data_IF_315178566990
#
_entry.id   IF_315178566990
#
_cell.length_a   1.000
_cell.length_b   1.000
_cell.length_c   1.000
_cell.angle_alpha   90.00
_cell.angle_beta   90.00
_cell.angle_gamma   90.00
#
_symmetry.space_group_name_H-M   'P 1'
#
loop_
_entity.id
_entity.type
_entity.pdbx_description
1 polymer ?
#
# COMPACT_ATOMS: atom_id res chain seq x y z
N UNK A 1 9.00 45.37 30.98
CA UNK A 1 9.65 44.47 31.46
C UNK A 1 9.25 43.40 30.18
N UNK A 2 10.57 42.98 29.45
CA UNK A 2 10.59 41.70 28.81
C UNK A 2 11.09 40.25 29.17
N UNK A 3 9.97 39.97 29.05
CA UNK A 3 9.91 38.41 29.28
C UNK A 3 11.30 38.07 29.88
N UNK A 4 11.90 37.10 30.21
CA UNK A 4 13.05 36.23 30.00
C UNK A 4 12.39 34.49 29.30
N UNK A 5 12.95 34.45 28.74
CA UNK A 5 12.93 33.64 27.57
C UNK A 5 13.30 32.45 28.02
N UNK A 6 13.47 31.86 28.45
CA UNK A 6 13.60 30.44 29.03
C UNK A 6 13.57 29.00 28.35
N UNK A 7 14.39 29.03 26.84
CA UNK A 7 14.76 27.91 26.13
C UNK A 7 15.33 26.38 26.47
N UNK A 8 14.62 25.92 27.18
CA UNK A 8 14.45 24.29 27.73
C UNK A 8 15.06 23.19 26.84
N UNK A 9 16.32 23.09 26.26
CA UNK A 9 16.28 22.22 25.71
C UNK A 9 16.38 20.65 26.22
N UNK A 10 15.81 20.11 26.75
CA UNK A 10 15.42 18.82 26.94
C UNK A 10 14.79 18.07 25.74
N UNK A 11 14.85 16.73 25.65
CA UNK A 11 14.35 16.38 25.10
C UNK A 11 13.09 15.86 25.32
N UNK A 12 11.78 16.52 24.33
CA UNK A 12 10.56 16.15 25.26
C UNK A 12 9.90 14.47 24.93
N UNK A 13 10.48 13.81 25.60
CA UNK A 13 10.04 12.70 25.53
C UNK A 13 8.64 12.48 26.09
N UNK A 14 7.26 12.69 25.15
CA UNK A 14 6.67 12.90 25.20
C UNK A 14 5.60 11.01 25.93
N UNK A 15 6.29 10.71 27.16
CA UNK A 15 6.15 9.68 28.02
C UNK A 15 4.35 9.43 27.77
N UNK A 16 3.70 8.83 27.14
CA UNK A 16 2.00 8.61 27.06
C UNK A 16 1.11 8.96 25.69
N UNK A 17 1.75 9.04 25.13
CA UNK A 17 1.24 9.55 23.57
C UNK A 17 1.02 7.56 23.02
N UNK A 18 0.20 6.99 23.31
CA UNK A 18 0.10 5.57 22.56
C UNK A 18 0.63 5.41 21.43
N UNK A 19 1.90 4.65 21.56
CA UNK A 19 2.04 3.75 20.22
C UNK A 19 1.63 3.72 19.08
N UNK A 20 0.26 3.95 18.71
CA UNK A 20 0.28 4.49 17.37
C UNK A 20 1.41 4.77 16.13
N UNK A 21 1.91 3.63 15.58
CA UNK A 21 2.81 3.82 14.35
C UNK A 21 2.51 4.72 13.78
N UNK A 22 1.88 5.18 13.63
CA UNK A 22 0.89 5.81 12.02
C UNK A 22 0.98 7.62 12.38
N UNK A 23 1.42 8.09 13.77
CA UNK A 23 1.62 9.68 13.80
C UNK A 23 2.80 10.08 14.25
N UNK A 24 3.58 10.60 13.63
CA UNK A 24 4.72 11.36 13.73
C UNK A 24 3.87 12.73 14.31
N UNK A 25 3.88 12.53 15.96
CA UNK A 25 3.85 13.88 16.18
C UNK A 25 4.78 14.89 15.96
N UNK A 26 4.50 15.79 15.19
CA UNK A 26 5.62 16.87 14.88
C UNK A 26 5.52 17.79 16.09
N UNK A 27 6.56 18.15 17.04
CA UNK A 27 6.70 19.34 17.84
C UNK A 27 7.05 20.14 17.51
N UNK A 28 6.42 21.66 17.31
CA UNK A 28 6.60 22.50 17.30
C UNK A 28 6.60 24.01 18.30
N UNK A 29 8.04 24.76 18.28
CA UNK A 29 8.08 25.96 18.91
C UNK A 29 7.13 27.02 18.69
N UNK A 30 6.57 28.16 19.25
CA UNK A 30 5.56 28.46 19.01
C UNK A 30 6.17 30.20 19.95
N UNK A 31 6.82 30.88 19.49
CA UNK A 31 7.06 32.00 19.47
C UNK A 31 6.08 33.15 19.46
N UNK A 32 5.37 33.78 20.16
CA UNK A 32 4.55 34.94 20.60
C UNK A 32 5.27 35.94 19.77
N UNK A 33 4.65 36.74 18.62
CA UNK A 33 5.51 37.84 18.37
C UNK A 33 4.74 38.99 18.16
N UNK A 34 3.05 38.48 18.13
CA UNK A 34 2.04 39.69 17.99
C UNK A 34 1.15 39.11 19.45
N UNK A 35 0.82 40.44 19.86
CA UNK A 35 -0.62 40.33 21.11
C UNK A 35 -1.81 39.48 20.57
N UNK A 36 -2.29 39.39 19.07
CA UNK A 36 -3.04 38.51 18.67
C UNK A 36 -3.24 37.75 18.09
N UNK A 37 -2.78 36.46 18.60
CA UNK A 37 -3.61 34.76 18.28
C UNK A 37 -2.04 34.22 17.05
N UNK A 38 -1.30 34.86 16.53
CA UNK A 38 -0.25 34.31 15.96
C UNK A 38 0.76 34.84 16.47
N UNK A 39 1.89 33.27 16.04
CA UNK A 39 2.80 33.10 16.58
C UNK A 39 3.99 32.58 15.34
N UNK A 40 4.85 32.66 15.21
CA UNK A 40 6.14 31.65 14.85
C UNK A 40 6.51 30.75 15.34
N UNK A 41 6.35 29.84 13.86
CA UNK A 41 6.74 28.50 14.34
C UNK A 41 8.00 28.02 13.62
N UNK A 42 8.70 27.61 14.84
CA UNK A 42 9.95 26.97 14.84
C UNK A 42 9.70 25.46 14.71
N UNK A 43 9.63 24.53 13.76
CA UNK A 43 9.85 23.35 13.47
C UNK A 43 10.72 22.05 13.73
N UNK A 44 10.35 21.41 14.21
CA UNK A 44 11.41 20.18 14.42
C UNK A 44 11.51 19.78 12.89
N UNK A 45 12.72 19.14 12.98
CA UNK A 45 13.52 18.66 11.78
C UNK A 45 13.37 17.53 11.16
N UNK A 46 12.60 17.45 10.18
CA UNK A 46 12.14 15.71 9.67
C UNK A 46 13.16 15.15 9.16
N UNK A 47 14.17 15.27 9.40
CA UNK A 47 15.11 13.78 9.35
C UNK A 47 15.76 13.60 10.69
N UNK A 48 14.98 14.04 12.09
CA UNK A 48 15.01 13.52 13.42
C UNK A 48 13.70 13.05 14.18
N UNK A 49 14.23 11.90 14.64
CA UNK A 49 12.69 11.70 15.34
C UNK A 49 11.90 12.21 16.57
N UNK A 50 12.84 12.71 17.07
CA UNK A 50 12.82 13.88 18.64
C UNK A 50 13.41 15.17 18.10
N UNK A 51 12.69 16.21 18.45
CA UNK A 51 13.02 17.58 18.97
C UNK A 51 13.94 17.85 19.54
N UNK A 52 15.13 18.73 18.75
CA UNK A 52 16.72 18.88 19.42
C UNK A 52 16.56 20.54 19.20
N UNK A 53 16.68 21.60 19.98
CA UNK A 53 17.08 22.78 19.54
C UNK A 53 18.30 22.65 19.22
N UNK A 54 19.59 21.97 19.92
CA UNK A 54 20.55 22.30 19.59
C UNK A 54 21.01 21.77 17.61
N UNK A 55 19.71 20.21 17.52
CA UNK A 55 20.63 20.21 16.18
C UNK A 55 19.44 20.98 15.03
N UNK A 56 18.49 21.55 15.38
CA UNK A 56 17.97 22.50 14.61
C UNK A 56 19.50 23.88 14.33
N UNK A 57 19.28 24.16 15.26
CA UNK A 57 20.95 25.34 15.23
C UNK A 57 21.86 25.02 14.54
N UNK A 58 22.34 23.74 14.65
CA UNK A 58 23.47 22.87 13.61
C UNK A 58 23.11 22.95 12.25
N UNK A 59 21.75 22.72 12.06
CA UNK A 59 21.06 23.01 10.45
C UNK A 59 20.71 24.53 9.93
N UNK A 60 20.90 25.24 11.15
CA UNK A 60 20.66 26.39 10.30
C UNK A 60 22.24 27.16 10.21
N UNK A 61 22.93 26.67 10.87
CA UNK A 61 24.76 27.08 10.72
C UNK A 61 25.41 26.45 9.62
N UNK A 62 24.86 25.48 9.16
CA UNK A 62 25.10 25.01 7.51
C UNK A 62 24.40 26.02 6.04
N UNK A 63 23.63 26.74 6.28
CA UNK A 63 23.17 27.44 5.36
C UNK A 63 24.40 28.63 5.20
N UNK A 64 24.73 29.11 4.07
CA UNK A 64 26.64 29.97 3.88
C UNK A 64 25.51 31.45 4.01
N UNK A 65 24.47 31.68 3.54
CA UNK A 65 24.01 33.01 3.24
C UNK A 65 23.78 33.81 5.17
N UNK A 66 23.72 32.92 6.11
CA UNK A 66 23.36 33.36 7.42
C UNK A 66 24.77 34.05 8.09
N UNK A 67 25.73 33.78 7.47
CA UNK A 67 27.18 34.28 7.63
C UNK A 67 27.06 36.20 7.21
N UNK A 68 26.42 36.20 6.38
CA UNK A 68 26.41 37.45 5.76
C UNK A 68 25.27 38.20 6.49
N UNK A 69 24.23 38.05 7.54
CA UNK A 69 23.83 38.78 8.70
C UNK A 69 24.77 38.47 9.35
N UNK A 70 25.28 37.49 10.04
CA UNK A 70 26.05 37.90 11.48
C UNK A 70 27.23 38.01 11.42
N UNK A 71 28.40 38.40 10.52
CA UNK A 71 29.63 38.79 10.22
C UNK A 71 29.87 40.07 10.32
N UNK A 72 29.25 40.96 9.55
CA UNK A 72 29.21 41.99 8.86
C UNK A 72 29.26 43.15 9.87
N UNK A 73 28.99 42.83 11.27
CA UNK A 73 28.72 44.12 11.95
C UNK A 73 29.26 43.95 13.06
N UNK A 74 30.10 44.93 13.15
CA UNK A 74 31.82 45.51 14.69
C UNK A 74 30.91 45.63 15.34
N UNK A 75 29.75 46.42 15.28
CA UNK A 75 29.09 47.58 16.59
C UNK A 75 27.63 47.07 16.98
N UNK A 76 27.08 45.90 15.73
CA UNK A 76 25.34 45.96 16.38
C UNK A 76 24.25 44.74 15.99
N UNK A 77 24.03 44.85 17.56
CA UNK A 77 23.32 43.63 17.42
C UNK A 77 21.88 42.93 17.05
N UNK A 78 21.92 42.20 15.94
CA UNK A 78 20.58 41.73 15.19
C UNK A 78 19.65 41.81 16.12
N UNK A 79 18.49 42.29 16.22
CA UNK A 79 17.20 42.64 16.79
C UNK A 79 16.64 40.94 16.67
N UNK A 80 16.25 40.20 18.11
CA UNK A 80 16.23 38.88 18.30
C UNK A 80 14.96 38.70 17.49
N UNK A 81 13.48 39.03 16.94
CA UNK A 81 12.62 39.28 16.23
C UNK A 81 13.14 38.84 14.40
N UNK A 82 14.20 39.47 14.27
CA UNK A 82 14.76 39.40 13.18
C UNK A 82 15.98 37.41 12.91
N UNK A 83 16.58 37.94 14.34
CA UNK A 83 17.31 35.61 14.20
C UNK A 83 16.26 35.58 14.23
N UNK A 84 15.19 35.41 15.20
CA UNK A 84 13.71 34.26 15.03
C UNK A 84 13.31 33.95 13.35
N UNK A 85 13.20 35.15 12.45
CA UNK A 85 12.42 35.10 11.37
C UNK A 85 13.86 34.19 10.63
N UNK A 86 14.84 34.23 11.15
CA UNK A 86 16.15 33.68 9.90
C UNK A 86 16.31 32.52 10.49
N UNK A 87 16.07 32.07 11.33
CA UNK A 87 16.08 30.46 11.76
C UNK A 87 15.15 29.81 11.12
N UNK A 88 13.60 30.68 11.52
CA UNK A 88 13.07 29.49 11.02
C UNK A 88 12.47 29.29 9.43
N UNK A 89 13.16 30.54 8.60
CA UNK A 89 13.23 30.24 7.17
C UNK A 89 14.10 29.79 7.13
N UNK A 90 15.40 29.23 7.36
CA UNK A 90 16.57 27.89 7.17
C UNK A 90 16.12 26.63 8.05
N UNK A 91 15.22 26.76 8.43
CA UNK A 91 14.79 25.29 9.45
C UNK A 91 13.70 24.64 8.11
N UNK A 92 12.67 25.73 7.61
CA UNK A 92 11.72 25.38 6.79
C UNK A 92 12.76 25.12 5.38
N UNK A 93 13.68 25.56 4.77
CA UNK A 93 14.62 25.35 3.66
C UNK A 93 15.09 23.72 3.97
N UNK A 94 15.59 23.72 5.15
CA UNK A 94 16.25 22.23 5.84
C UNK A 94 15.45 21.24 5.57
N UNK A 95 13.96 21.22 5.92
CA UNK A 95 12.47 20.57 5.69
C UNK A 95 12.46 20.07 4.42
N UNK A 96 12.32 21.47 3.64
CA UNK A 96 11.90 21.15 2.16
C UNK A 96 13.48 20.18 1.57
N UNK A 97 14.37 20.52 1.57
CA UNK A 97 15.32 19.96 1.05
C UNK A 97 15.40 18.50 1.21
N UNK A 98 15.06 17.85 2.74
CA UNK A 98 15.10 16.74 3.26
C UNK A 98 14.01 16.23 2.09
N UNK A 99 12.72 16.84 2.58
CA UNK A 99 11.19 15.88 1.31
C UNK A 99 11.46 15.76 0.27
N UNK A 100 12.54 16.46 -0.48
CA UNK A 100 12.73 17.21 -2.08
C UNK A 100 13.44 15.59 -2.10
N UNK A 101 14.55 15.45 -1.62
CA UNK A 101 14.94 14.06 -1.36
C UNK A 101 14.72 13.28 -1.11
N UNK A 102 13.61 12.55 -0.36
CA UNK A 102 12.91 11.72 0.31
C UNK A 102 12.17 11.32 -1.11
N UNK A 103 11.35 12.06 -1.70
CA UNK A 103 10.35 11.93 -2.38
C UNK A 103 11.21 11.78 -3.74
N UNK A 104 12.31 12.28 -4.16
CA UNK A 104 13.17 11.72 -5.40
C UNK A 104 13.93 10.35 -5.06
N UNK A 105 14.23 10.23 -3.91
CA UNK A 105 14.33 8.79 -3.64
C UNK A 105 13.65 7.68 -3.70
N UNK A 106 12.44 8.07 -3.27
CA UNK A 106 11.48 6.91 -3.79
C UNK A 106 10.44 6.51 -4.92
N UNK A 107 10.64 7.82 -5.41
CA UNK A 107 10.02 7.92 -7.18
C UNK A 107 11.24 7.27 -8.46
N UNK A 108 12.46 7.27 -7.83
CA UNK A 108 13.53 7.03 -8.48
C UNK A 108 13.95 5.43 -8.44
N UNK A 109 13.86 5.18 -6.88
CA UNK A 109 14.75 3.96 -6.42
C UNK A 109 13.24 2.94 -6.11
N UNK A 110 12.23 3.33 -5.09
CA UNK A 110 11.20 2.24 -4.95
C UNK A 110 10.55 2.04 -6.15
N UNK A 111 10.05 3.06 -6.77
CA UNK A 111 9.26 2.84 -7.67
C UNK A 111 9.11 2.32 -8.77
N UNK A 112 10.69 1.54 -8.88
CA UNK A 112 10.77 0.53 -9.99
C UNK A 112 10.48 -0.85 -9.38
N UNK A 113 10.50 -1.34 -8.21
CA UNK A 113 9.99 -2.39 -7.66
C UNK A 113 8.83 -2.13 -6.40
N UNK A 114 8.05 -1.82 -6.50
CA UNK A 114 7.18 -1.26 -5.14
C UNK A 114 7.09 -2.45 -4.27
N UNK A 115 7.09 -1.69 -2.88
CA UNK A 115 6.79 -2.49 -2.14
C UNK A 115 5.59 -1.85 -1.44
N UNK A 116 5.12 -2.60 -0.33
CA UNK A 116 3.57 -2.30 0.42
C UNK A 116 3.58 -1.44 0.97
N UNK A 117 5.04 -0.74 2.07
CA UNK A 117 5.40 0.43 2.57
C UNK A 117 5.68 1.49 1.80
N UNK A 118 5.56 1.69 0.54
CA UNK A 118 5.98 2.81 -0.53
C UNK A 118 5.01 3.93 -0.63
N UNK A 119 4.12 3.29 -0.34
CA UNK A 119 2.45 4.32 -0.31
C UNK A 119 2.29 4.69 0.90
N UNK A 120 2.19 3.88 1.34
CA UNK A 120 2.82 4.43 3.18
C UNK A 120 3.74 5.53 3.27
N UNK A 121 5.27 5.24 2.91
CA UNK A 121 6.00 5.93 2.92
C UNK A 121 5.77 7.68 1.52
N UNK A 122 5.03 7.48 0.91
CA UNK A 122 4.49 8.19 0.15
C UNK A 122 3.11 9.29 0.73
N UNK A 123 2.38 8.85 1.33
CA UNK A 123 1.26 9.37 1.96
C UNK A 123 2.13 10.38 3.37
N UNK A 124 2.82 9.75 3.87
CA UNK A 124 3.55 10.42 5.09
C UNK A 124 4.26 11.46 4.14
N UNK A 125 4.91 11.54 2.98
CA UNK A 125 5.30 12.57 2.55
C UNK A 125 4.92 13.51 2.54
N UNK A 126 3.31 13.33 1.80
CA UNK A 126 2.57 14.34 1.40
C UNK A 126 2.02 15.35 2.46
N UNK A 127 1.80 14.08 3.74
CA UNK A 127 1.18 14.90 4.85
C UNK A 127 2.49 15.82 5.56
N UNK A 128 3.38 15.56 5.61
CA UNK A 128 4.85 16.20 5.75
C UNK A 128 4.58 17.67 5.13
N UNK A 129 4.43 17.25 3.80
CA UNK A 129 4.47 18.88 2.67
C UNK A 129 3.28 19.33 3.13
N UNK A 130 2.19 19.12 3.06
CA UNK A 130 1.04 20.04 3.44
C UNK A 130 1.35 20.64 5.16
N UNK A 131 1.66 20.36 5.63
CA UNK A 131 1.54 20.66 7.17
C UNK A 131 2.95 21.90 7.33
N UNK A 132 4.04 21.63 6.37
CA UNK A 132 4.87 22.66 5.76
C UNK A 132 4.42 23.68 4.98
N UNK A 133 3.48 23.72 4.13
CA UNK A 133 2.57 24.52 3.45
C UNK A 133 2.31 25.19 4.59
N UNK A 134 1.08 24.54 5.14
CA UNK A 134 -0.24 25.49 6.03
C UNK A 134 1.36 26.13 7.14
N UNK A 135 1.69 25.48 8.07
CA UNK A 135 2.74 26.67 9.08
C UNK A 135 3.69 27.45 8.05
N UNK A 136 4.52 27.61 6.82
CA UNK A 136 4.90 28.86 6.18
C UNK A 136 3.38 29.88 6.30
N UNK A 137 2.78 29.26 5.65
CA UNK A 137 1.47 30.45 5.13
C UNK A 137 1.09 30.99 6.22
N UNK A 138 0.79 30.27 7.84
CA UNK A 138 0.68 31.11 8.78
C UNK A 138 1.93 32.01 9.08
N UNK A 139 2.93 31.79 9.12
CA UNK A 139 3.87 32.56 9.52
C UNK A 139 4.11 33.64 8.38
N UNK A 140 4.09 33.97 7.53
CA UNK A 140 3.95 34.49 6.18
C UNK A 140 2.89 35.64 6.71
N UNK A 141 1.62 35.09 7.13
CA UNK A 141 0.16 35.75 6.97
C UNK A 141 0.72 37.22 8.73
N UNK A 142 1.21 36.10 9.76
CA UNK A 142 1.71 36.88 10.84
C UNK A 142 3.27 38.01 10.91
N UNK A 143 3.83 38.39 9.37
CA UNK A 143 4.64 39.13 9.67
C UNK A 143 5.09 40.77 9.82
N UNK A 144 5.36 41.28 10.28
CA UNK A 144 5.10 42.57 11.01
C UNK A 144 6.28 43.62 9.88
N UNK A 145 5.56 44.29 9.46
CA UNK A 145 5.81 45.67 8.05
C UNK A 145 7.49 45.71 8.79
N UNK A 146 7.63 46.27 9.76
CA UNK A 146 8.49 46.43 10.12
C UNK A 146 9.92 45.60 9.99
N UNK A 147 9.81 44.57 9.93
CA UNK A 147 11.15 43.69 9.16
C UNK A 147 11.15 43.59 8.28
N UNK A 148 10.14 43.69 6.91
CA UNK A 148 10.42 44.26 6.22
C UNK A 148 11.11 44.67 5.89
N UNK A 149 11.19 46.42 6.25
CA UNK A 149 11.77 47.25 6.34
C UNK A 149 13.31 47.29 6.44
N UNK A 150 13.42 46.33 7.68
CA UNK A 150 14.65 46.20 8.51
C UNK A 150 15.81 45.31 7.34
N UNK A 151 15.04 44.31 6.65
CA UNK A 151 15.66 43.56 5.93
C UNK A 151 15.83 44.22 4.26
N UNK A 152 15.21 45.30 4.00
CA UNK A 152 15.12 45.76 2.92
C UNK A 152 16.33 46.99 2.94
N UNK A 153 16.45 47.52 4.12
CA UNK A 153 17.64 48.50 4.12
C UNK A 153 18.76 47.52 4.45
N UNK A 154 19.42 46.34 4.41
CA UNK A 154 20.20 46.01 5.22
C UNK A 154 21.40 45.99 3.52
N UNK A 155 20.85 45.32 2.53
CA UNK A 155 21.70 45.71 0.94
C UNK A 155 22.59 46.77 0.77
N UNK A 156 21.80 47.96 1.37
CA UNK A 156 22.67 49.28 1.40
C UNK A 156 23.89 49.08 2.16
N UNK A 157 24.06 48.61 3.68
CA UNK A 157 25.21 48.15 4.24
C UNK A 157 26.42 47.31 4.10
N UNK A 158 25.61 46.53 2.92
CA UNK A 158 26.22 45.09 2.74
C UNK A 158 26.12 44.95 0.82
N UNK A 159 27.04 44.93 -0.46
CA UNK A 159 26.34 44.83 -1.43
C UNK A 159 26.82 43.42 -2.01
N UNK A 160 26.87 42.27 -0.55
CA UNK A 160 26.90 41.14 -1.34
C UNK A 160 25.97 40.48 -2.14
N UNK A 161 25.58 39.85 -3.78
CA UNK A 161 25.34 39.46 -4.27
C UNK A 161 24.47 38.66 -4.03
N UNK A 162 24.64 37.55 -2.95
CA UNK A 162 23.90 36.32 -2.56
C UNK A 162 23.08 36.72 -1.29
N UNK A 163 22.82 37.96 -1.17
CA UNK A 163 21.80 38.12 0.09
C UNK A 163 20.27 37.58 -0.06
N UNK A 164 20.01 36.52 0.78
CA UNK A 164 18.53 36.15 0.86
C UNK A 164 17.69 36.64 1.95
N UNK A 165 16.98 37.80 1.42
CA UNK A 165 15.95 37.78 2.41
C UNK A 165 14.96 36.55 3.11
N UNK A 166 15.15 36.57 4.31
CA UNK A 166 14.36 35.60 5.07
C UNK A 166 12.89 35.47 4.62
N UNK A 167 11.97 37.09 4.56
CA UNK A 167 10.65 36.81 4.34
C UNK A 167 10.41 35.98 3.07
N UNK A 168 11.02 36.58 1.63
CA UNK A 168 11.60 36.18 0.13
C UNK A 168 11.73 34.99 -0.03
N UNK A 169 12.56 34.04 0.87
CA UNK A 169 13.01 33.08 0.83
C UNK A 169 12.03 32.00 1.01
N UNK A 170 10.99 32.34 2.64
CA UNK A 170 9.62 31.52 3.04
C UNK A 170 8.59 31.39 1.38
N UNK A 171 8.59 32.45 1.02
CA UNK A 171 7.65 32.63 -0.34
C UNK A 171 8.59 31.69 -1.52
N UNK A 172 9.64 31.50 -1.76
CA UNK A 172 10.02 30.95 -2.60
C UNK A 172 10.67 29.66 -2.23
N UNK A 173 10.71 28.99 -0.64
CA UNK A 173 10.05 27.54 -0.17
C UNK A 173 9.11 27.32 -0.44
N UNK A 174 7.81 28.15 -0.30
CA UNK A 174 6.30 27.58 -1.00
C UNK A 174 5.92 27.41 -1.77
N UNK A 175 6.80 28.35 -3.02
CA UNK A 175 6.90 27.53 -4.29
C UNK A 175 7.55 26.92 -4.94
N UNK A 176 8.21 26.17 -4.02
CA UNK A 176 9.27 25.23 -3.92
C UNK A 176 8.74 24.04 -3.97
N UNK A 177 7.53 24.16 -2.66
CA UNK A 177 6.51 22.98 -1.94
C UNK A 177 5.74 22.97 -3.39
N UNK A 178 4.58 23.71 -4.00
CA UNK A 178 4.18 23.62 -4.61
C UNK A 178 4.24 22.54 -5.80
N UNK A 179 5.47 22.82 -6.68
CA UNK A 179 6.31 21.77 -7.49
C UNK A 179 6.54 20.86 -6.82
N UNK A 180 6.86 20.79 -5.80
CA UNK A 180 7.39 19.35 -5.47
C UNK A 180 6.31 18.77 -5.10
N UNK A 181 5.04 18.93 -4.84
CA UNK A 181 3.72 18.86 -4.42
C UNK A 181 3.18 17.83 -5.58
N UNK A 182 3.26 19.08 -6.81
CA UNK A 182 3.22 18.03 -8.07
C UNK A 182 3.66 17.45 -8.41
N UNK A 183 4.86 17.64 -8.70
CA UNK A 183 5.69 16.29 -8.54
C UNK A 183 5.57 14.68 -7.65
N UNK A 184 5.27 15.04 -6.61
CA UNK A 184 4.85 13.99 -5.74
C UNK A 184 3.86 13.22 -6.06
N UNK A 185 2.66 14.21 -6.98
CA UNK A 185 1.45 13.39 -7.42
C UNK A 185 1.51 13.02 -8.86
N UNK A 186 2.53 13.03 -9.68
CA UNK A 186 2.52 12.57 -10.68
C UNK A 186 3.27 11.54 -10.19
N UNK A 187 4.74 10.96 -8.83
CA UNK A 187 4.53 10.00 -8.31
C UNK A 187 3.74 8.76 -7.96
N UNK A 188 2.56 9.25 -7.66
CA UNK A 188 1.82 8.50 -6.86
C UNK A 188 0.91 7.73 -8.32
N UNK A 189 0.63 8.76 -9.55
CA UNK A 189 0.18 8.57 -10.82
C UNK A 189 0.81 6.68 -11.46
N UNK A 190 2.20 7.26 -11.28
CA UNK A 190 3.56 6.19 -11.81
C UNK A 190 2.88 5.30 -11.23
N UNK A 191 3.30 4.93 -9.55
CA UNK A 191 3.07 4.27 -8.55
C UNK A 191 1.79 2.97 -8.92
N UNK A 192 0.45 3.78 -8.95
CA UNK A 192 -0.92 3.04 -9.33
C UNK A 192 -0.76 2.88 -10.70
N UNK A 193 -0.38 3.10 -11.38
CA UNK A 193 0.38 2.34 -12.86
C UNK A 193 1.02 1.05 -12.73
N UNK A 194 2.14 1.14 -12.02
CA UNK A 194 3.32 -0.01 -11.95
C UNK A 194 2.55 -1.37 -11.04
N UNK A 195 1.66 -1.16 -10.27
CA UNK A 195 0.68 -1.62 -9.12
C UNK A 195 0.02 -2.38 -9.87
N UNK A 196 -0.57 -1.62 -10.87
CA UNK A 196 -2.06 -2.11 -11.74
C UNK A 196 -1.24 -3.25 -12.81
N UNK A 197 -0.12 -3.19 -13.27
CA UNK A 197 0.11 -3.54 -14.67
C UNK A 197 0.91 -5.39 -13.54
N UNK A 198 1.46 -4.79 -12.44
CA UNK A 198 2.26 -5.76 -11.93
C UNK A 198 0.88 -6.84 -11.13
N UNK A 199 -0.04 -6.43 -10.88
CA UNK A 199 -1.70 -7.20 -10.70
C UNK A 199 -1.75 -7.66 -11.58
N UNK A 200 -2.22 -7.34 -12.82
CA UNK A 200 -2.40 -7.96 -14.67
C UNK A 200 -1.33 -8.87 -14.44
N UNK A 201 -0.43 -8.71 -14.49
CA UNK A 201 0.71 -10.24 -14.39
C UNK A 201 0.36 -11.32 -13.50
N UNK A 202 0.55 -10.88 -12.42
CA UNK A 202 0.47 -11.65 -11.25
C UNK A 202 -1.41 -12.51 -11.78
N UNK A 203 -2.04 -11.83 -11.87
CA UNK A 203 -3.58 -12.80 -12.18
C UNK A 203 -3.48 -13.44 -13.52
N UNK A 204 -2.46 -13.55 -14.27
CA UNK A 204 -2.24 -14.08 -15.67
C UNK A 204 -1.27 -15.31 -15.53
N UNK A 205 -0.71 -15.12 -14.73
CA UNK A 205 -0.12 -16.56 -13.82
C UNK A 205 -0.98 -17.58 -12.82
N UNK A 206 -1.64 -16.42 -12.28
CA UNK A 206 -2.64 -17.15 -11.24
C UNK A 206 -3.48 -17.84 -12.53
N UNK A 207 -4.05 -17.40 -13.50
CA UNK A 207 -5.15 -17.85 -14.38
C UNK A 207 -4.25 -19.24 -14.96
N UNK A 208 -2.99 -19.35 -15.68
CA UNK A 208 -2.19 -20.21 -15.89
C UNK A 208 -1.65 -21.42 -15.11
N UNK A 209 -1.83 -21.36 -13.98
CA UNK A 209 -1.63 -22.23 -12.66
C UNK A 209 -3.08 -22.89 -12.44
N UNK A 210 -4.05 -22.08 -12.96
CA UNK A 210 -5.41 -22.63 -12.52
C UNK A 210 -6.02 -23.46 -13.51
N UNK A 211 -5.16 -23.42 -14.82
CA UNK A 211 -5.62 -24.16 -16.10
C UNK A 211 -4.70 -25.27 -16.08
N UNK A 212 -3.35 -25.50 -16.10
CA UNK A 212 -2.53 -26.54 -15.92
C UNK A 212 -3.40 -27.32 -14.50
N UNK A 213 -3.78 -26.50 -13.57
CA UNK A 213 -4.57 -27.39 -12.35
C UNK A 213 -6.09 -28.13 -13.00
N UNK A 214 -6.40 -27.51 -13.38
CA UNK A 214 -7.60 -28.02 -14.14
C UNK A 214 -7.40 -28.85 -14.90
N UNK A 215 -6.32 -29.26 -16.40
CA UNK A 215 -6.32 -29.83 -17.28
C UNK A 215 -5.81 -31.19 -15.80
N UNK A 216 -4.63 -31.59 -14.86
CA UNK A 216 -4.52 -32.30 -14.25
C UNK A 216 -5.20 -32.75 -13.33
N UNK A 217 -6.52 -32.03 -12.58
CA UNK A 217 -7.67 -32.50 -12.30
C UNK A 217 -8.65 -33.32 -13.12
N UNK A 218 -8.79 -33.25 -14.39
CA UNK A 218 -9.56 -33.86 -15.70
C UNK A 218 -8.80 -34.92 -15.94
N UNK A 219 -7.79 -34.84 -15.85
CA UNK A 219 -6.56 -36.52 -16.37
C UNK A 219 -7.07 -37.58 -15.07
N UNK A 220 -6.65 -36.81 -13.82
CA UNK A 220 -7.13 -37.76 -12.56
C UNK A 220 -8.66 -37.80 -12.77
N UNK A 221 -9.18 -37.03 -12.57
CA UNK A 221 -11.16 -37.62 -12.84
C UNK A 221 -11.60 -38.84 -14.24
N UNK A 222 -10.84 -38.97 -15.59
CA UNK A 222 -10.81 -39.60 -16.25
C UNK A 222 -10.09 -40.88 -15.92
N UNK A 223 -8.92 -41.06 -14.44
CA UNK A 223 -8.28 -42.21 -14.76
C UNK A 223 -9.22 -42.39 -13.55
N UNK A 224 -9.68 -42.25 -12.61
CA UNK A 224 -10.59 -42.34 -11.34
C UNK A 224 -11.79 -43.09 -12.05
N UNK A 225 -12.46 -42.40 -13.26
CA UNK A 225 -13.73 -42.89 -13.88
C UNK A 225 -13.23 -44.60 -14.57
N UNK A 226 -12.29 -44.42 -15.01
CA UNK A 226 -11.92 -45.51 -15.54
C UNK A 226 -11.88 -46.97 -14.26
N UNK A 227 -10.99 -46.61 -13.33
CA UNK A 227 -11.25 -47.70 -12.09
C UNK A 227 -12.27 -48.14 -11.43
N UNK A 228 -13.49 -46.74 -11.26
CA UNK A 228 -14.65 -47.04 -10.98
C UNK A 228 -15.51 -48.16 -11.64
N UNK A 229 -15.25 -48.05 -13.07
CA UNK A 229 -16.04 -48.67 -13.99
C UNK A 229 -15.34 -50.07 -13.75
N UNK A 230 -13.79 -50.07 -13.60
CA UNK A 230 -13.61 -51.74 -13.63
C UNK A 230 -13.87 -52.49 -12.47
N UNK A 231 -14.27 -51.56 -11.54
CA UNK A 231 -14.67 -52.29 -10.07
C UNK A 231 -16.07 -52.65 -9.79
N UNK A 232 -17.03 -51.40 -10.62
CA UNK A 232 -18.13 -51.89 -10.64
C UNK A 232 -18.60 -53.15 -11.29
N UNK A 233 -17.54 -54.19 -12.34
CA UNK A 233 -17.49 -55.28 -13.34
C UNK A 233 -16.88 -56.11 -13.01
N UNK A 234 -15.49 -55.68 -11.87
CA UNK A 234 -14.89 -57.11 -10.96
C UNK A 234 -15.37 -57.25 -9.61
N UNK A 235 -16.20 -56.45 -9.21
CA UNK A 235 -16.68 -56.73 -7.16
C UNK A 235 -17.61 -57.59 -7.48
N UNK A 236 -18.63 -57.83 -8.46
CA UNK A 236 -19.87 -59.00 -8.45
C UNK A 236 -19.42 -60.08 -9.03
N UNK A 237 -18.45 -60.21 -9.83
CA UNK A 237 -17.84 -61.18 -10.56
C UNK A 237 -16.66 -61.91 -9.05
N UNK A 238 -16.29 -61.08 -8.09
CA UNK A 238 -15.75 -61.51 -7.26
C UNK A 238 -16.11 -62.24 -5.97
N UNK A 239 -17.73 -61.98 -5.85
CA UNK A 239 -18.25 -61.96 -5.02
C UNK A 239 -18.69 -63.76 -5.56
N UNK A 240 -19.15 -64.04 -6.70
CA UNK A 240 -19.61 -65.19 -7.34
C UNK A 240 -18.39 -66.20 -7.49
N UNK A 241 -17.66 -65.39 -7.66
CA UNK A 241 -16.02 -66.83 -7.27
C UNK A 241 -16.21 -67.26 -5.98
N UNK A 242 -16.16 -65.82 -4.91
CA UNK A 242 -16.08 -66.36 -3.34
C UNK A 242 -17.40 -66.95 -2.65
N UNK A 243 -18.26 -67.11 -3.16
CA UNK A 243 -19.42 -67.94 -2.44
C UNK A 243 -19.26 -69.00 -3.64
N UNK A 244 -18.78 -69.82 -4.62
CA UNK A 244 -18.59 -70.80 -5.48
C UNK A 244 -17.20 -71.80 -4.66
N UNK A 245 -15.80 -70.51 -4.47
CA UNK A 245 -15.04 -71.15 -4.29
C UNK A 245 -14.78 -71.62 -2.47
N UNK A 246 -15.65 -71.19 -1.51
CA UNK A 246 -15.46 -71.63 0.00
C UNK A 246 -16.01 -72.54 0.12
N UNK A 247 -17.27 -73.42 -0.49
CA UNK A 247 -17.68 -74.58 -0.07
C UNK A 247 -18.13 -75.60 -0.94
N UNK A 248 -17.41 -75.84 -2.04
CA UNK A 248 -17.19 -77.24 -2.96
C UNK A 248 -17.40 -78.38 -2.19
N UNK A 249 -17.08 -78.80 -0.74
CA UNK A 249 -17.42 -79.87 -0.25
C UNK A 249 -18.48 -79.68 0.32
N UNK A 250 -19.20 -79.34 1.26
CA UNK A 250 -21.14 -78.77 2.14
C UNK A 250 -21.92 -78.85 1.09
N UNK A 251 -21.67 -78.53 -0.58
CA UNK A 251 -22.59 -78.48 -1.38
C UNK A 251 -22.72 -79.62 -1.91
N UNK A 252 -21.98 -80.72 -1.98
CA UNK A 252 -21.74 -81.44 -3.10
C UNK A 252 -22.61 -82.56 -1.96
N UNK A 253 -23.10 -82.99 -0.86
CA UNK A 253 -23.27 -83.53 0.31
C UNK A 253 -25.29 -83.29 -0.25
N UNK A 254 -25.39 -82.02 -0.53
CA UNK A 254 -26.68 -81.87 -0.51
C UNK A 254 -27.04 -82.40 -2.14
N UNK A 255 -27.71 -82.94 -3.19
CA UNK A 255 -28.43 -83.18 -3.92
C UNK A 255 -28.40 -81.83 -4.61
N UNK A 256 -27.79 -80.51 -5.21
CA UNK A 256 -27.63 -79.65 -5.70
C UNK A 256 -27.13 -79.19 -7.43
N UNK A 257 -28.82 -79.84 -8.14
CA UNK A 257 -28.32 -79.79 -9.17
C UNK A 257 -27.02 -78.42 -10.23
N UNK A 258 -26.40 -78.83 -11.00
CA UNK A 258 -25.32 -77.91 -11.58
C UNK A 258 -26.20 -76.50 -11.90
N UNK A 259 -27.06 -76.48 -12.47
CA UNK A 259 -27.71 -75.83 -12.93
C UNK A 259 -28.05 -74.35 -11.93
N UNK A 260 -28.29 -74.51 -10.47
CA UNK A 260 -28.19 -73.46 -9.91
C UNK A 260 -27.19 -72.98 -9.72
N UNK A 261 -25.63 -72.53 -9.94
CA UNK A 261 -24.89 -71.77 -10.17
C UNK A 261 -25.17 -70.99 -11.35
N UNK A 262 -26.11 -71.66 -12.83
CA UNK A 262 -25.95 -70.80 -13.29
C UNK A 262 -27.52 -69.83 -12.91
N UNK A 263 -28.37 -69.72 -12.39
CA UNK A 263 -29.39 -69.38 -11.86
C UNK A 263 -29.05 -68.19 -10.50
N UNK A 264 -27.98 -68.40 -9.50
CA UNK A 264 -27.22 -67.57 -9.49
C UNK A 264 -26.58 -66.49 -10.23
N UNK A 265 -25.45 -66.87 -11.23
CA UNK A 265 -25.07 -65.98 -12.33
C UNK A 265 -25.87 -64.91 -12.75
N UNK A 266 -27.01 -65.70 -13.35
CA UNK A 266 -28.00 -64.83 -13.51
C UNK A 266 -28.71 -63.77 -12.89
N UNK A 267 -29.09 -63.97 -11.81
CA UNK A 267 -29.65 -63.04 -10.73
C UNK A 267 -28.33 -61.64 -10.33
N UNK A 268 -27.26 -61.90 -10.02
CA UNK A 268 -26.28 -61.42 -9.88
C UNK A 268 -25.91 -60.48 -11.18
N UNK A 269 -25.83 -61.43 -12.52
CA UNK A 269 -25.70 -60.18 -13.47
C UNK A 269 -27.00 -59.00 -13.78
N UNK A 270 -27.67 -59.60 -13.38
CA UNK A 270 -29.33 -58.61 -13.41
C UNK A 270 -28.80 -57.73 -12.61
N UNK A 271 -29.28 -58.15 -10.88
CA UNK A 271 -28.43 -56.83 -10.08
C UNK A 271 -27.84 -56.02 -10.78
N UNK A 272 -26.68 -56.64 -11.22
CA UNK A 272 -25.29 -55.65 -11.65
C UNK A 272 -25.78 -54.71 -12.80
N UNK A 273 -26.64 -55.52 -13.51
CA UNK A 273 -27.25 -54.59 -14.77
C UNK A 273 -28.21 -53.62 -14.25
N UNK A 274 -29.05 -53.76 -13.02
CA UNK A 274 -30.05 -52.85 -12.34
C UNK A 274 -29.03 -51.61 -12.15
N UNK A 275 -28.04 -52.01 -10.94
CA UNK A 275 -27.51 -50.88 -10.57
C UNK A 275 -26.48 -50.08 -11.67
N UNK A 276 -25.85 -50.58 -12.16
CA UNK A 276 -24.96 -50.15 -13.31
C UNK A 276 -26.48 -48.99 -14.36
N UNK A 277 -27.48 -49.45 -14.31
CA UNK A 277 -28.13 -48.64 -15.44
C UNK A 277 -28.73 -47.37 -14.94
N UNK A 278 -29.08 -47.77 -13.31
CA UNK A 278 -29.47 -46.48 -12.22
C UNK A 278 -28.75 -45.35 -11.95
N UNK A 279 -27.43 -45.94 -11.53
CA UNK A 279 -26.39 -44.95 -11.63
C UNK A 279 -26.02 -44.24 -13.03
N UNK A 280 -26.21 -45.17 -14.19
CA UNK A 280 -26.04 -44.30 -15.95
C UNK A 280 -27.40 -43.52 -15.77
N UNK A 281 -28.47 -43.74 -15.21
CA UNK A 281 -29.80 -42.48 -15.41
C UNK A 281 -29.36 -41.50 -14.77
N UNK A 282 -29.16 -41.56 -13.15
CA UNK A 282 -28.32 -40.83 -12.58
C UNK A 282 -28.03 -39.75 -12.95
N UNK A 283 -26.41 -40.20 -13.40
CA UNK A 283 -25.70 -39.34 -14.25
C UNK A 283 -26.50 -38.34 -15.09
N UNK A 284 -27.15 -38.60 -16.25
CA UNK A 284 -27.82 -38.34 -17.30
C UNK A 284 -28.92 -37.09 -16.86
N UNK A 285 -29.02 -37.39 -15.33
CA UNK A 285 -30.21 -35.98 -14.48
C UNK A 285 -29.32 -35.14 -14.13
N UNK A 286 -28.14 -35.39 -14.04
CA UNK A 286 -27.77 -34.01 -12.98
C UNK A 286 -27.02 -33.44 -14.15
N UNK A 287 -26.46 -34.30 -15.34
CA UNK A 287 -25.88 -33.52 -16.54
C UNK A 287 -26.90 -32.44 -17.04
N UNK A 288 -28.20 -32.74 -17.23
CA UNK A 288 -29.24 -32.33 -17.81
C UNK A 288 -29.88 -31.13 -16.80
N UNK A 289 -29.00 -31.13 -15.44
CA UNK A 289 -29.34 -30.16 -14.52
C UNK A 289 -28.57 -28.63 -14.65
N UNK A 290 -27.36 -29.21 -14.78
CA UNK A 290 -26.23 -28.56 -14.83
C UNK A 290 -26.54 -27.64 -16.39
N UNK A 291 -26.38 -28.52 -17.19
CA UNK A 291 -26.72 -27.43 -18.22
C UNK A 291 -28.42 -26.52 -18.49
N UNK A 292 -29.03 -26.71 -17.90
CA UNK A 292 -29.99 -25.86 -17.77
C UNK A 292 -30.05 -24.62 -16.77
N UNK A 293 -28.87 -24.92 -15.93
CA UNK A 293 -28.32 -23.66 -14.86
C UNK A 293 -27.82 -22.86 -15.32
N UNK A 294 -26.51 -23.56 -15.87
CA UNK A 294 -25.55 -22.70 -17.39
C UNK A 294 -26.38 -21.88 -18.28
N UNK A 295 -27.55 -22.38 -18.88
CA UNK A 295 -28.03 -21.76 -20.43
C UNK A 295 -28.73 -20.91 -19.84
N UNK A 296 -29.37 -20.88 -18.22
CA UNK A 296 -29.68 -19.81 -17.66
C UNK A 296 -28.88 -17.99 -17.25
N UNK A 297 -27.61 -18.17 -17.45
CA UNK A 297 -26.88 -17.26 -16.72
C UNK A 297 -26.57 -16.14 -17.86
N UNK A 298 -26.44 -16.72 -19.54
CA UNK A 298 -26.06 -16.11 -20.44
C UNK A 298 -27.43 -15.98 -21.23
N UNK A 299 -28.17 -14.73 -21.10
CA UNK A 299 -28.61 -13.79 -22.34
C UNK A 299 -28.38 -12.04 -21.71
N UNK A 300 -28.12 -11.91 -20.59
CA UNK A 300 -27.94 -10.28 -20.35
C UNK A 300 -26.43 -9.31 -20.55
N UNK A 301 -25.13 -10.06 -19.95
CA UNK A 301 -24.26 -9.41 -20.49
C UNK A 301 -23.94 -9.24 -21.68
N UNK A 302 -24.09 -9.62 -22.95
CA UNK A 302 -23.59 -8.94 -24.26
C UNK A 302 -24.67 -7.72 -24.52
N UNK A 303 -25.95 -7.20 -24.29
CA UNK A 303 -26.25 -6.16 -24.70
C UNK A 303 -25.87 -5.14 -23.51
N UNK A 304 -25.19 -5.31 -22.30
CA UNK A 304 -24.34 -4.08 -21.69
C UNK A 304 -23.20 -3.55 -22.34
N UNK A 305 -22.84 -4.62 -22.85
CA UNK A 305 -21.29 -4.26 -23.66
C UNK A 305 -21.49 -3.20 -25.12
N UNK A 306 -22.39 -3.47 -25.61
CA UNK A 306 -22.62 -2.87 -27.02
C UNK A 306 -23.63 -1.54 -26.38
N UNK A 307 -24.09 -1.11 -25.88
CA UNK A 307 -24.51 0.59 -25.13
C UNK A 307 -23.26 1.48 -24.83
N UNK A 308 -22.34 0.72 -24.70
CA UNK A 308 -21.38 1.61 -24.27
C UNK A 308 -20.11 1.58 -25.41
N UNK A 309 -20.48 1.38 -26.04
CA UNK A 309 -19.37 2.36 -27.39
C UNK A 309 -19.87 3.14 -28.25
N UNK A 310 -21.38 3.28 -28.20
CA UNK A 310 -22.11 4.19 -29.12
C UNK A 310 -22.63 5.52 -28.34
N UNK A 311 -21.87 5.90 -27.13
CA UNK A 311 -21.42 7.44 -26.72
C UNK A 311 -20.21 7.64 -25.78
#
# INVERSE_FOLDING_TARGET
>A
MAPDLFLVDAPLELKGCAKSKDFRAQTSLRFRIAGNRGGLLLPQLFAQPEYSLLEIFKSVFRHSWHFEYLLPYANGAIPPHALLYMLVSSTWESNLRFLDARIKSISFRDLRDPKDSTNGDLHDCREDLDALRTAIIETLNWVPVNLFEYYDLWPKFCPLSSMRHPIRNLERILKDADILQSFLMDTFQLLMSSISVRDSKLSIEQAQLSNEQALLSAEQAKRSAWLTQLATLYLPLSVLTGIFGMNLKEINDAHVPFWWSLVVFAILLVCTGVAFFGLRASERRTQRNDALTVGSVEPKRRIAGALKSAV
#
